data_IF_608922172357
#
_entry.id   IF_608922172357
#
_cell.length_a   1.000
_cell.length_b   1.000
_cell.length_c   1.000
_cell.angle_alpha   90.00
_cell.angle_beta   90.00
_cell.angle_gamma   90.00
#
_symmetry.space_group_name_H-M   'P 1'
#
loop_
_entity.id
_entity.type
_entity.pdbx_description
1 polymer ?
#
# COMPACT_ATOMS: atom_id res chain seq x y z
N UNK A 1 34.41 -4.04 35.00
CA UNK A 1 33.43 -3.32 34.06
C UNK A 1 33.79 -3.46 32.80
N UNK A 2 33.89 -4.58 32.19
CA UNK A 2 34.09 -4.55 30.83
C UNK A 2 33.32 -4.24 29.75
N UNK A 3 33.87 -3.00 29.03
CA UNK A 3 33.15 -3.17 27.74
C UNK A 3 33.25 -3.99 26.55
N UNK A 4 32.13 -4.27 26.04
CA UNK A 4 31.54 -5.28 25.39
C UNK A 4 31.24 -4.40 24.20
N UNK A 5 33.04 -4.18 23.14
CA UNK A 5 32.46 -3.32 22.20
C UNK A 5 31.35 -4.75 20.99
N UNK A 6 30.28 -4.48 20.88
CA UNK A 6 29.47 -5.14 19.74
C UNK A 6 30.37 -4.28 18.24
N UNK A 7 30.91 -5.54 17.60
CA UNK A 7 31.46 -5.79 16.27
C UNK A 7 30.22 -6.14 15.12
N UNK A 8 29.73 -5.35 14.40
CA UNK A 8 28.74 -5.50 13.22
C UNK A 8 29.83 -6.12 12.07
N UNK A 9 29.78 -7.07 12.04
CA UNK A 9 30.23 -7.85 10.62
C UNK A 9 29.75 -7.73 9.66
N UNK A 10 29.48 -6.69 8.99
CA UNK A 10 29.06 -7.17 7.38
C UNK A 10 29.28 -7.75 6.37
N UNK A 11 28.69 -8.69 6.29
CA UNK A 11 29.19 -10.09 5.31
C UNK A 11 28.30 -9.96 3.98
N UNK A 12 28.51 -9.47 2.76
CA UNK A 12 27.94 -9.86 1.68
C UNK A 12 27.65 -11.16 1.20
N UNK A 13 26.40 -11.85 1.53
CA UNK A 13 26.38 -13.10 1.11
C UNK A 13 25.16 -13.19 -0.38
N UNK A 14 25.86 -13.35 -0.96
CA UNK A 14 25.11 -13.36 -2.64
C UNK A 14 24.88 -15.11 -2.89
N UNK A 15 24.06 -15.25 -2.46
CA UNK A 15 24.00 -17.01 -2.96
C UNK A 15 22.85 -17.18 -4.60
N UNK A 16 23.39 -17.37 -5.23
CA UNK A 16 22.74 -17.37 -6.82
C UNK A 16 22.36 -19.52 -7.19
N UNK A 17 20.93 -19.34 -6.86
CA UNK A 17 20.45 -20.65 -6.86
C UNK A 17 19.74 -20.42 -8.11
N UNK A 18 20.11 -21.36 -9.00
CA UNK A 18 19.83 -21.77 -10.22
C UNK A 18 18.82 -22.84 -10.05
N UNK A 19 17.35 -22.82 -10.12
CA UNK A 19 16.36 -23.28 -10.38
C UNK A 19 15.79 -23.01 -12.00
N UNK A 20 15.58 -24.28 -12.74
CA UNK A 20 15.22 -24.21 -14.28
C UNK A 20 13.74 -23.53 -14.35
N UNK A 21 14.32 -22.48 -15.02
CA UNK A 21 13.13 -21.06 -15.38
C UNK A 21 13.83 -19.91 -14.77
N UNK A 22 14.16 -19.66 -13.30
CA UNK A 22 14.56 -18.76 -12.37
C UNK A 22 15.57 -18.95 -11.63
N UNK A 23 16.16 -17.42 -11.49
CA UNK A 23 17.48 -16.73 -10.93
C UNK A 23 16.83 -16.20 -9.79
N UNK A 24 16.88 -16.53 -8.15
CA UNK A 24 17.07 -16.24 -7.36
C UNK A 24 18.31 -15.25 -6.99
N UNK A 25 18.24 -14.11 -6.53
CA UNK A 25 19.17 -12.76 -5.67
C UNK A 25 18.43 -13.31 -4.51
N UNK A 26 19.72 -13.06 -2.90
CA UNK A 26 19.43 -13.27 -2.47
C UNK A 26 20.12 -12.00 -1.11
N UNK A 27 19.73 -10.81 -1.24
CA UNK A 27 20.81 -9.31 -1.63
C UNK A 27 21.05 -8.62 0.31
N UNK A 28 20.32 -9.32 1.05
CA UNK A 28 20.38 -9.01 2.69
C UNK A 28 19.75 -9.90 3.02
N UNK A 29 20.91 -10.54 4.62
CA UNK A 29 20.89 -11.75 5.24
C UNK A 29 20.84 -10.73 6.83
N UNK A 30 20.18 -10.77 7.13
CA UNK A 30 20.55 -10.24 8.65
C UNK A 30 20.03 -11.18 9.46
N UNK A 31 21.40 -11.70 10.34
CA UNK A 31 21.48 -12.70 10.90
C UNK A 31 21.35 -12.33 12.61
N UNK A 32 19.90 -12.00 12.78
CA UNK A 32 19.49 -11.95 14.46
C UNK A 32 19.19 -13.11 14.98
N UNK A 33 20.03 -13.73 15.91
CA UNK A 33 19.61 -15.07 17.15
C UNK A 33 18.41 -16.11 17.42
N UNK A 34 17.62 -15.81 15.86
CA UNK A 34 17.01 -16.73 15.62
C UNK A 34 16.28 -17.24 14.39
N UNK A 35 16.48 -15.92 13.16
CA UNK A 35 15.54 -15.57 12.12
C UNK A 35 16.61 -15.31 11.40
N UNK A 36 15.78 -15.66 9.97
CA UNK A 36 16.43 -15.29 8.45
C UNK A 36 15.64 -14.45 7.78
N UNK A 37 15.85 -13.56 7.30
CA UNK A 37 14.79 -12.65 6.42
C UNK A 37 15.36 -12.98 5.01
N UNK A 38 14.44 -13.48 3.86
CA UNK A 38 14.70 -13.52 2.50
C UNK A 38 13.82 -12.75 1.98
N UNK A 39 14.35 -11.74 0.94
CA UNK A 39 13.72 -10.99 0.25
C UNK A 39 13.38 -11.46 -1.35
N UNK A 40 12.46 -12.26 -1.57
CA UNK A 40 12.44 -12.41 -3.46
C UNK A 40 12.00 -11.49 -4.16
N UNK A 41 12.86 -10.69 -4.71
CA UNK A 41 12.09 -10.13 -6.23
C UNK A 41 12.40 -10.63 -7.46
N UNK A 42 11.24 -10.50 -8.28
CA UNK A 42 11.70 -10.88 -10.19
C UNK A 42 11.98 -9.74 -10.91
N UNK A 43 12.74 -9.45 -11.64
CA UNK A 43 13.82 -8.52 -12.19
C UNK A 43 13.02 -7.68 -13.20
N UNK A 44 11.23 -8.65 -13.35
CA UNK A 44 11.35 -7.79 -14.66
C UNK A 44 9.75 -6.24 -14.05
N UNK A 45 9.54 -6.10 -12.63
CA UNK A 45 8.34 -5.75 -11.87
C UNK A 45 9.55 -4.22 -11.21
N UNK A 46 10.59 -3.82 -11.75
CA UNK A 46 11.18 -2.97 -10.90
C UNK A 46 11.05 -1.48 -10.60
N UNK A 47 10.33 -1.02 -9.78
CA UNK A 47 9.84 -0.03 -9.08
C UNK A 47 10.89 0.16 -8.16
N UNK A 48 12.38 0.91 -8.36
CA UNK A 48 13.32 0.92 -7.51
C UNK A 48 12.97 1.43 -5.64
N UNK A 49 11.97 2.80 -6.35
CA UNK A 49 11.37 3.25 -4.79
C UNK A 49 10.51 2.86 -4.23
N UNK A 50 9.48 1.51 -4.74
CA UNK A 50 9.29 0.93 -3.98
C UNK A 50 10.02 -0.25 -3.06
N UNK A 51 10.48 -1.11 -3.75
CA UNK A 51 11.33 -1.60 -3.57
C UNK A 51 12.43 -1.20 -2.30
N UNK A 52 13.09 0.25 -2.54
CA UNK A 52 14.07 0.72 -1.21
C UNK A 52 13.38 1.02 0.04
N UNK A 53 11.73 1.56 -0.10
CA UNK A 53 10.88 2.12 0.63
C UNK A 53 10.69 0.55 1.52
N UNK A 54 9.96 -1.00 0.88
CA UNK A 54 10.26 -1.73 1.67
C UNK A 54 11.37 -1.87 2.95
N UNK A 55 12.23 -2.37 1.93
CA UNK A 55 13.88 -2.46 2.89
C UNK A 55 14.47 -1.50 3.64
N UNK A 56 14.22 -0.42 3.50
CA UNK A 56 14.19 0.50 4.44
C UNK A 56 13.05 0.42 5.47
N UNK A 57 11.96 -0.11 5.73
CA UNK A 57 10.82 -0.16 6.47
C UNK A 57 11.59 -1.07 7.50
N UNK A 58 12.01 -2.59 6.77
CA UNK A 58 12.29 -3.62 7.35
C UNK A 58 13.48 -3.43 7.90
N UNK A 59 14.63 -3.25 7.80
CA UNK A 59 15.74 -2.95 8.31
C UNK A 59 15.70 -1.77 9.27
N UNK A 60 15.05 -0.81 9.42
CA UNK A 60 15.02 -0.01 10.61
C UNK A 60 13.96 0.02 11.88
N UNK A 61 12.83 -0.83 11.66
CA UNK A 61 11.98 -0.63 12.83
C UNK A 61 11.62 -1.93 13.06
N UNK A 62 11.43 -2.62 14.74
CA UNK A 62 11.31 -3.69 15.11
C UNK A 62 9.68 -3.79 14.99
N UNK A 63 8.96 -2.71 14.40
CA UNK A 63 7.56 -2.72 14.44
C UNK A 63 6.75 -2.70 12.99
N UNK A 64 5.87 -3.49 12.61
CA UNK A 64 5.00 -3.46 11.62
C UNK A 64 5.10 -3.12 10.27
N UNK A 65 5.67 -4.18 9.66
CA UNK A 65 6.06 -3.75 7.92
C UNK A 65 4.33 -3.40 7.32
N UNK A 66 4.04 -2.05 7.30
CA UNK A 66 2.68 -1.45 6.55
C UNK A 66 2.94 -1.67 5.21
N UNK A 67 1.77 -2.54 4.88
CA UNK A 67 1.56 -2.52 3.33
C UNK A 67 1.71 -1.45 2.62
N UNK A 68 2.28 -1.89 1.53
CA UNK A 68 2.97 -1.01 0.28
C UNK A 68 1.82 0.32 0.13
N UNK A 69 0.35 -0.53 -0.38
CA UNK A 69 -0.64 0.28 -0.66
C UNK A 69 -1.29 1.01 0.71
N UNK A 70 -0.81 0.67 1.59
CA UNK A 70 -1.12 1.83 2.92
C UNK A 70 -0.27 2.42 3.23
N UNK A 71 0.77 3.08 2.05
CA UNK A 71 1.60 4.09 2.73
C UNK A 71 0.81 5.33 2.18
N UNK A 72 1.38 6.25 2.88
CA UNK A 72 1.21 7.20 2.27
C UNK A 72 1.27 8.12 0.95
N UNK A 73 0.25 8.74 0.29
CA UNK A 73 1.00 9.43 -0.73
C UNK A 73 1.38 11.10 -0.38
N UNK A 74 2.23 11.88 -1.29
CA UNK A 74 2.54 13.25 -1.45
C UNK A 74 1.34 14.26 -0.98
N UNK A 75 1.62 15.43 -1.41
CA UNK A 75 0.22 16.06 -1.25
C UNK A 75 0.09 16.65 -2.40
N UNK A 76 0.99 16.46 -3.81
CA UNK A 76 0.45 16.71 -5.20
C UNK A 76 0.34 15.53 -5.40
N UNK A 77 0.14 14.42 -4.88
CA UNK A 77 -0.94 13.32 -5.29
C UNK A 77 -2.09 13.14 -4.54
N UNK A 78 -2.40 14.01 -3.43
CA UNK A 78 -3.62 13.37 -2.75
C UNK A 78 -4.83 13.50 -3.58
N UNK A 79 -5.80 12.38 -3.03
CA UNK A 79 -7.16 13.24 -3.54
C UNK A 79 -7.86 14.24 -2.85
N UNK A 80 -8.32 14.91 -3.76
CA UNK A 80 -9.09 15.90 -3.04
C UNK A 80 -10.74 15.64 -3.30
N UNK A 81 -11.38 15.36 -2.20
CA UNK A 81 -12.66 15.05 -1.95
C UNK A 81 -13.41 16.71 -2.50
N UNK A 82 -13.94 17.16 -3.15
CA UNK A 82 -14.84 17.97 -3.76
C UNK A 82 -16.20 17.38 -3.47
N UNK A 83 -17.08 19.04 -3.24
CA UNK A 83 -18.34 18.73 -3.05
C UNK A 83 -18.76 19.02 -4.91
N UNK A 84 -17.65 20.03 -5.71
CA UNK A 84 -18.38 20.63 -6.42
C UNK A 84 -16.73 21.67 -7.17
N UNK A 85 -16.84 22.13 -8.30
CA UNK A 85 -15.16 22.48 -8.68
C UNK A 85 -14.47 23.77 -7.95
N UNK A 86 -15.51 23.99 -7.01
CA UNK A 86 -14.72 25.28 -6.25
C UNK A 86 -14.54 24.69 -4.68
N UNK A 87 -15.23 23.92 -3.96
CA UNK A 87 -14.88 23.60 -2.94
C UNK A 87 -14.58 21.95 -2.37
N UNK A 88 -13.24 22.47 -1.65
CA UNK A 88 -13.13 21.21 -1.59
C UNK A 88 -13.00 20.79 0.10
N UNK A 89 -13.85 19.53 0.26
CA UNK A 89 -14.40 19.38 1.95
C UNK A 89 -13.06 18.82 2.29
N UNK A 90 -12.23 17.71 1.54
CA UNK A 90 -11.33 16.56 2.55
C UNK A 90 -10.10 16.42 1.48
N UNK A 91 -8.74 16.63 2.14
CA UNK A 91 -7.60 15.90 1.57
C UNK A 91 -6.96 14.91 1.94
N UNK A 92 -6.87 13.87 1.02
CA UNK A 92 -6.64 12.28 1.60
C UNK A 92 -5.43 11.67 1.24
N UNK A 93 -4.89 11.20 1.96
CA UNK A 93 -3.59 10.65 1.55
C UNK A 93 -3.03 9.57 1.96
N UNK A 94 -4.14 8.87 2.49
CA UNK A 94 -4.13 7.75 2.53
C UNK A 94 -5.60 6.77 2.11
N UNK A 95 -5.51 5.37 2.31
CA UNK A 95 -6.54 4.97 1.65
C UNK A 95 -7.70 4.82 3.02
N UNK A 96 -7.66 4.68 4.25
CA UNK A 96 -7.98 4.98 5.49
C UNK A 96 -8.92 6.49 5.46
N UNK A 97 -8.30 7.34 4.90
CA UNK A 97 -8.53 9.45 4.80
C UNK A 97 -9.37 8.96 3.91
N UNK A 98 -9.52 8.52 2.70
CA UNK A 98 -10.38 8.45 1.42
C UNK A 98 -11.46 7.66 1.99
N UNK A 99 -11.30 6.60 2.80
CA UNK A 99 -12.94 5.75 3.14
C UNK A 99 -13.54 6.80 4.12
N UNK A 100 -12.72 6.81 5.20
CA UNK A 100 -13.69 8.29 6.15
C UNK A 100 -14.07 9.03 5.63
N UNK A 101 -13.23 9.71 4.71
CA UNK A 101 -13.74 10.69 4.00
C UNK A 101 -15.48 10.90 3.29
N UNK A 102 -15.43 9.70 2.42
CA UNK A 102 -16.67 9.13 1.71
C UNK A 102 -17.32 8.87 2.91
N UNK A 103 -17.16 7.85 4.06
CA UNK A 103 -18.21 7.60 5.07
C UNK A 103 -19.13 9.26 5.17
N UNK A 104 -17.88 10.55 5.51
CA UNK A 104 -18.95 11.49 6.14
C UNK A 104 -19.25 12.37 5.00
N UNK A 105 -18.85 12.14 3.85
CA UNK A 105 -19.23 12.99 2.52
C UNK A 105 -20.86 13.46 2.07
N UNK A 106 -21.02 14.54 1.88
CA UNK A 106 -22.40 14.66 1.59
C UNK A 106 -22.36 14.19 0.19
N UNK A 107 -23.87 13.29 -0.69
CA UNK A 107 -24.27 12.38 -1.36
C UNK A 107 -23.95 13.12 -3.07
N UNK A 108 -24.43 14.62 -2.89
CA UNK A 108 -23.32 15.26 -3.97
C UNK A 108 -22.26 15.28 -4.29
N UNK A 109 -20.84 15.27 -3.24
CA UNK A 109 -19.94 15.02 -3.27
C UNK A 109 -19.22 13.87 -4.15
N UNK A 110 -20.31 12.53 -3.36
CA UNK A 110 -19.98 11.28 -3.85
C UNK A 110 -20.44 11.37 -5.52
N UNK A 111 -21.82 11.94 -5.46
CA UNK A 111 -22.03 11.30 -7.09
C UNK A 111 -21.20 12.80 -8.40
N UNK A 112 -20.51 13.86 -7.71
CA UNK A 112 -19.84 14.38 -8.46
C UNK A 112 -18.24 13.96 -8.61
N UNK A 113 -17.82 13.12 -7.99
CA UNK A 113 -16.69 12.43 -8.56
C UNK A 113 -16.87 10.62 -8.93
N UNK A 114 -18.32 10.39 -9.17
CA UNK A 114 -18.49 9.64 -9.83
C UNK A 114 -19.85 10.26 -11.37
N UNK A 115 -19.15 11.28 -11.50
CA UNK A 115 -20.03 11.87 -13.10
C UNK A 115 -18.79 11.45 -14.30
N UNK A 116 -19.68 10.76 -15.32
CA UNK A 116 -19.00 10.33 -16.36
C UNK A 116 -17.92 9.18 -15.93
N UNK A 117 -17.12 9.03 -14.62
CA UNK A 117 -16.01 8.67 -14.71
C UNK A 117 -16.11 8.52 -13.12
N UNK A 118 -15.00 7.61 -12.50
CA UNK A 118 -14.66 7.13 -11.09
C UNK A 118 -13.71 7.51 -10.17
N UNK A 119 -13.61 8.75 -10.24
CA UNK A 119 -12.23 9.65 -9.77
C UNK A 119 -11.87 8.89 -8.81
N UNK A 120 -12.50 8.12 -7.51
CA UNK A 120 -12.10 7.38 -6.82
C UNK A 120 -11.35 5.99 -7.00
N UNK A 121 -11.70 5.67 -7.99
CA UNK A 121 -10.92 4.28 -9.00
C UNK A 121 -9.61 4.90 -9.46
N UNK A 122 -9.58 5.93 -10.31
CA UNK A 122 -8.64 6.41 -10.94
C UNK A 122 -7.25 6.96 -9.60
N UNK A 123 -7.68 7.52 -8.58
CA UNK A 123 -6.69 8.18 -7.85
C UNK A 123 -6.16 6.49 -7.17
N UNK A 124 -7.15 5.57 -7.14
CA UNK A 124 -6.13 4.60 -6.25
C UNK A 124 -5.55 4.04 -7.14
N UNK A 125 -5.82 3.70 -8.72
CA UNK A 125 -4.75 2.98 -9.81
C UNK A 125 -3.47 3.58 -9.96
N UNK A 126 -3.67 4.83 -9.90
CA UNK A 126 -2.66 5.83 -10.43
C UNK A 126 -1.71 6.25 -9.29
N UNK A 127 -2.37 6.61 -8.07
CA UNK A 127 -1.56 7.07 -6.98
C UNK A 127 -0.75 6.30 -6.09
N UNK A 128 -2.05 5.66 -5.61
CA UNK A 128 -1.86 4.16 -4.77
C UNK A 128 -1.01 3.23 -5.45
N UNK A 129 -1.09 2.85 -6.78
CA UNK A 129 -0.99 1.56 -7.78
C UNK A 129 -1.62 0.18 -6.79
N UNK A 130 -2.80 0.20 -7.11
CA UNK A 130 -3.37 -1.00 -6.20
C UNK A 130 -4.75 -0.72 -7.04
N UNK A 131 -3.91 -1.61 -8.03
CA UNK A 131 -4.95 -1.76 -9.69
C UNK A 131 -6.02 -2.91 -9.39
N UNK A 132 -5.97 -3.86 -8.51
CA UNK A 132 -7.12 -4.62 -7.88
C UNK A 132 -8.48 -3.84 -7.60
N UNK A 133 -7.75 -3.22 -6.04
CA UNK A 133 -9.15 -2.26 -5.72
C UNK A 133 -9.24 -1.07 -6.73
N UNK A 134 -8.59 -0.65 -7.41
CA UNK A 134 -9.47 0.74 -8.70
C UNK A 134 -10.06 -0.50 -9.40
N UNK A 135 -9.64 -1.42 -9.52
CA UNK A 135 -10.63 -2.43 -10.93
C UNK A 135 -11.64 -2.89 -10.18
N UNK A 136 -11.74 -3.10 -8.26
CA UNK A 136 -13.17 -2.93 -7.69
C UNK A 136 -13.92 -1.81 -8.30
N UNK A 137 -13.61 -0.94 -7.59
CA UNK A 137 -14.25 0.10 -7.25
C UNK A 137 -14.66 1.15 -8.69
N UNK A 138 -13.87 1.32 -9.59
CA UNK A 138 -14.82 1.49 -11.18
C UNK A 138 -15.61 0.31 -11.69
N UNK A 139 -16.08 -0.56 -10.80
CA UNK A 139 -17.38 -1.20 -10.69
C UNK A 139 -19.08 -0.84 -10.70
N UNK A 140 -18.30 0.46 -9.62
CA UNK A 140 -19.15 0.77 -8.21
C UNK A 140 -20.07 2.30 -9.68
N UNK A 141 -21.19 2.09 -9.85
CA UNK A 141 -22.11 3.39 -10.70
C UNK A 141 -22.87 3.64 -9.90
N UNK A 142 -23.49 4.74 -9.43
CA UNK A 142 -24.46 5.82 -9.19
C UNK A 142 -26.28 4.74 -9.90
N UNK A 143 -26.73 4.31 -8.76
CA UNK A 143 -27.99 3.64 -9.54
C UNK A 143 -29.18 4.16 -8.36
N UNK A 144 -30.61 4.05 -8.76
CA UNK A 144 -31.27 4.06 -8.00
C UNK A 144 -31.72 3.23 -6.73
N UNK A 145 -31.38 1.94 -7.35
CA UNK A 145 -31.20 1.05 -6.07
C UNK A 145 -30.50 0.82 -5.31
N UNK A 146 -29.18 1.37 -5.47
CA UNK A 146 -27.15 1.17 -4.60
C UNK A 146 -27.10 1.99 -3.86
N UNK A 147 -26.80 1.84 -2.25
CA UNK A 147 -26.60 2.85 -1.79
C UNK A 147 -24.81 2.83 -2.06
N UNK A 148 -24.68 3.60 -3.25
CA UNK A 148 -22.97 3.78 -3.52
C UNK A 148 -22.23 4.14 -2.56
N UNK A 149 -22.55 5.22 -1.32
CA UNK A 149 -21.54 5.65 -0.37
C UNK A 149 -21.24 3.99 0.21
N UNK A 150 -22.42 3.19 0.86
CA UNK A 150 -22.03 1.48 1.65
C UNK A 150 -21.03 0.72 0.68
N UNK A 151 -21.03 0.88 -0.50
CA UNK A 151 -20.15 -0.05 -1.66
C UNK A 151 -19.12 0.55 -1.43
N UNK A 152 -18.72 1.42 -1.59
CA UNK A 152 -17.25 2.15 -1.85
C UNK A 152 -16.86 2.05 -0.51
N UNK A 153 -17.13 2.27 0.75
CA UNK A 153 -17.11 2.00 1.82
C UNK A 153 -16.55 0.63 1.91
N UNK A 154 -17.64 -0.23 1.98
CA UNK A 154 -17.12 -1.69 2.04
C UNK A 154 -16.17 -2.40 1.52
N UNK A 155 -15.72 -1.84 0.10
CA UNK A 155 -14.74 -2.46 -0.87
C UNK A 155 -13.61 -1.83 -0.11
N UNK A 156 -13.59 -0.44 -0.23
CA UNK A 156 -12.39 0.17 0.86
C UNK A 156 -12.03 -0.92 1.88
N UNK A 157 -13.07 -0.73 2.54
CA UNK A 157 -12.60 -1.21 4.37
C UNK A 157 -12.47 -2.55 4.32
N UNK A 158 -13.13 -3.79 3.31
CA UNK A 158 -12.50 -5.03 2.95
C UNK A 158 -11.47 -5.11 2.45
N UNK A 159 -10.35 -4.24 1.24
CA UNK A 159 -8.81 -3.92 0.90
C UNK A 159 -8.61 -3.61 2.04
N UNK A 160 -8.44 -2.67 2.79
CA UNK A 160 -7.68 -2.28 4.12
C UNK A 160 -7.51 -3.59 5.31
N UNK A 161 -8.69 -4.40 5.22
CA UNK A 161 -8.63 -5.49 6.36
C UNK A 161 -7.67 -6.09 5.71
N UNK A 162 -7.33 -6.65 4.42
CA UNK A 162 -7.45 -7.82 3.89
C UNK A 162 -5.09 -7.62 4.36
N UNK A 163 -5.08 -5.93 3.51
CA UNK A 163 -3.76 -5.76 3.50
C UNK A 163 -3.10 -5.73 4.12
N UNK A 164 -3.99 -5.40 5.74
CA UNK A 164 -2.77 -5.07 7.01
C UNK A 164 -2.98 -6.56 7.50
N UNK A 165 -3.39 -7.50 7.14
CA UNK A 165 -3.50 -8.85 7.34
C UNK A 165 -2.23 -9.89 6.78
N UNK A 166 -2.12 -9.15 5.67
CA UNK A 166 -0.86 -9.45 4.94
C UNK A 166 0.20 -8.67 4.95
N UNK A 167 0.33 -7.97 5.50
CA UNK A 167 1.37 -6.97 6.22
C UNK A 167 2.03 -7.94 7.69
N UNK A 168 0.69 -8.35 8.46
CA UNK A 168 1.30 -8.88 9.86
C UNK A 168 1.29 -10.85 9.51
N UNK A 169 0.96 -11.05 8.55
CA UNK A 169 1.82 -12.30 8.02
C UNK A 169 3.23 -12.32 7.20
N UNK A 170 3.51 -11.12 6.71
CA UNK A 170 4.84 -10.99 6.23
C UNK A 170 5.94 -10.81 7.60
N UNK A 171 4.80 -10.88 8.65
CA UNK A 171 6.36 -10.64 9.49
C UNK A 171 6.54 -12.23 10.66
N UNK A 172 5.22 -12.79 10.51
CA UNK A 172 4.92 -14.15 11.08
C UNK A 172 5.36 -15.12 9.96
N UNK A 173 5.86 -15.17 8.86
CA UNK A 173 6.30 -16.41 7.89
C UNK A 173 7.97 -16.05 7.74
#
# INVERSE_FOLDING_TARGET
MDNVKHVTLGFKLSIKLSIPYWTIYIDAIKLSYNTIWITMVNEEDHDEELYWGIVNSIINDKRVCTHPYLRRVSSERAFRLKRNHDEVLSECHLLEELKGAIENAPEEAILFHLDGRNDFATWVREEIGDLELGADLERIRPSKTIDVRSELVHVLDSRIKALRYDSVNLIFD
#
